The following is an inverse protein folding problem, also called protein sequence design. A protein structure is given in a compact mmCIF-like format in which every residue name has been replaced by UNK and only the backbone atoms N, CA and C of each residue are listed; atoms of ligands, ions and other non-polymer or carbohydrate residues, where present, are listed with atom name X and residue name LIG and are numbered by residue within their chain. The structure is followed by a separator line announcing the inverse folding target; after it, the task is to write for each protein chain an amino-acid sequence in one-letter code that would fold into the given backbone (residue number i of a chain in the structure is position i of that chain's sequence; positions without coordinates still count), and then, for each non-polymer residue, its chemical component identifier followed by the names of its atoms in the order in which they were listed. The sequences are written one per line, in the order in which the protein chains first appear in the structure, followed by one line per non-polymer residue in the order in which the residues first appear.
data_IF_601139967178
#
_entry.id   IF_601139967178
#
_cell.length_a   1.000
_cell.length_b   1.000
_cell.length_c   1.000
_cell.angle_alpha   90.00
_cell.angle_beta   90.00
_cell.angle_gamma   90.00
#
_symmetry.space_group_name_H-M   'P 1'
#
loop_
_entity.id
_entity.type
_entity.pdbx_description
1 polymer ?
#
# COMPACT_ATOMS: atom_id res chain seq x y z
N UNK A 1 -29.31 13.06 -26.65
CA UNK A 1 -27.96 12.74 -25.42
C UNK A 1 -27.81 11.72 -25.57
N UNK A 2 -27.74 10.83 -26.75
CA UNK A 2 -27.01 9.13 -26.65
C UNK A 2 -26.02 9.23 -27.61
N UNK A 3 -25.35 10.50 -28.70
CA UNK A 3 -23.98 10.57 -29.20
C UNK A 3 -22.98 11.37 -28.64
N UNK A 4 -23.17 11.73 -27.50
CA UNK A 4 -22.47 12.21 -26.04
C UNK A 4 -21.92 11.23 -25.55
N UNK A 5 -21.87 9.99 -25.16
CA UNK A 5 -22.20 9.28 -24.41
C UNK A 5 -21.06 8.14 -25.32
N UNK A 6 -21.57 8.08 -27.10
CA UNK A 6 -20.29 7.21 -27.31
C UNK A 6 -19.25 7.62 -27.66
N UNK A 7 -18.87 8.96 -27.88
CA UNK A 7 -17.88 9.59 -28.00
C UNK A 7 -16.84 9.81 -26.84
N UNK A 8 -17.82 9.57 -25.81
CA UNK A 8 -16.63 9.48 -24.33
C UNK A 8 -16.01 8.48 -24.30
N UNK A 9 -17.03 7.16 -24.87
CA UNK A 9 -16.33 6.27 -24.66
C UNK A 9 -15.38 5.43 -25.63
N UNK A 10 -15.70 6.40 -27.28
CA UNK A 10 -14.73 6.51 -28.28
C UNK A 10 -12.88 6.54 -27.34
N UNK A 11 -13.10 7.73 -26.99
CA UNK A 11 -12.15 8.42 -26.24
C UNK A 11 -11.78 8.26 -25.40
N UNK A 12 -12.29 7.34 -24.42
CA UNK A 12 -11.23 6.46 -23.98
C UNK A 12 -11.21 4.89 -23.47
N UNK A 13 -11.75 4.72 -25.07
CA UNK A 13 -11.30 3.11 -24.97
C UNK A 13 -9.51 3.87 -25.97
N UNK A 14 -9.63 4.45 -26.45
CA UNK A 14 -8.60 5.10 -27.88
C UNK A 14 -7.39 5.83 -26.61
N UNK A 15 -7.74 6.15 -25.29
CA UNK A 15 -6.40 6.38 -24.34
C UNK A 15 -5.98 5.22 -23.75
N UNK A 16 -7.41 4.46 -23.29
CA UNK A 16 -6.58 2.80 -22.91
C UNK A 16 -5.57 2.08 -24.32
N UNK A 17 -6.22 2.32 -25.44
CA UNK A 17 -5.55 1.50 -26.03
C UNK A 17 -4.05 2.19 -26.29
N UNK A 18 -3.74 3.44 -26.19
CA UNK A 18 -2.88 4.14 -26.19
C UNK A 18 -1.88 3.97 -25.22
N UNK A 19 -2.53 3.34 -24.03
CA UNK A 19 -1.70 3.25 -22.79
C UNK A 19 -1.47 1.83 -23.11
N UNK A 20 -1.78 0.80 -23.53
CA UNK A 20 -1.75 -0.33 -23.41
C UNK A 20 -0.64 -1.04 -24.29
N UNK A 21 -0.40 0.15 -25.36
CA UNK A 21 0.50 -0.02 -26.44
C UNK A 21 1.83 0.48 -25.71
N UNK A 22 1.93 1.50 -25.18
CA UNK A 22 3.18 2.20 -24.58
C UNK A 22 3.70 1.35 -23.24
N UNK A 23 2.95 0.48 -22.63
CA UNK A 23 2.74 -0.16 -21.65
C UNK A 23 3.84 -1.63 -22.09
N UNK A 24 3.21 -1.83 -23.58
CA UNK A 24 3.26 -2.92 -23.84
C UNK A 24 4.98 -3.02 -24.81
N UNK A 25 5.36 -2.18 -25.29
CA UNK A 25 6.28 -1.57 -25.87
C UNK A 25 7.74 -1.39 -24.82
N UNK A 26 7.47 0.11 -23.72
CA UNK A 26 8.42 -1.06 -22.48
C UNK A 26 8.27 -1.68 -21.65
N UNK A 27 7.30 -2.79 -21.43
CA UNK A 27 7.47 -3.80 -21.39
C UNK A 27 7.92 -5.19 -22.05
N UNK A 28 8.64 -4.58 -23.61
CA UNK A 28 9.11 -5.26 -24.36
C UNK A 28 10.31 -4.85 -23.84
N UNK A 29 10.81 -3.67 -24.16
CA UNK A 29 12.49 -3.12 -23.35
C UNK A 29 12.72 -3.83 -21.80
N UNK A 30 11.97 -3.18 -20.60
CA UNK A 30 12.45 -3.85 -19.50
C UNK A 30 12.67 -5.79 -19.81
N UNK A 31 11.39 -6.31 -20.35
CA UNK A 31 12.24 -7.66 -20.51
C UNK A 31 13.33 -8.11 -21.09
N UNK A 32 13.68 -7.63 -22.46
CA UNK A 32 14.82 -7.79 -22.68
C UNK A 32 16.56 -7.35 -21.95
N UNK A 33 16.06 -6.69 -21.31
CA UNK A 33 17.10 -6.14 -20.23
C UNK A 33 17.17 -7.03 -18.62
N UNK A 34 15.73 -7.58 -18.44
CA UNK A 34 15.92 -8.41 -17.63
C UNK A 34 16.21 -9.44 -17.57
N UNK A 35 16.30 -10.09 -19.20
CA UNK A 35 16.48 -11.83 -19.28
C UNK A 35 17.71 -11.85 -19.47
N UNK A 36 19.09 -10.65 -19.72
CA UNK A 36 20.27 -10.54 -19.69
C UNK A 36 21.09 -10.23 -18.37
N UNK A 37 20.03 -10.20 -17.09
CA UNK A 37 20.49 -9.87 -15.90
C UNK A 37 20.32 -11.46 -14.82
N UNK A 38 18.58 -11.61 -15.07
CA UNK A 38 18.51 -13.21 -14.87
C UNK A 38 19.44 -14.16 -15.10
N UNK A 39 20.23 -14.28 -16.51
CA UNK A 39 20.86 -15.03 -16.50
C UNK A 39 21.98 -15.32 -15.61
N UNK A 40 22.54 -13.85 -15.21
CA UNK A 40 23.74 -13.87 -14.30
C UNK A 40 23.96 -13.81 -12.39
N UNK A 41 22.22 -13.71 -12.25
CA UNK A 41 21.97 -12.93 -11.22
C UNK A 41 21.80 -14.77 -10.27
N UNK A 42 21.04 -15.80 -11.41
CA UNK A 42 20.30 -16.53 -10.44
C UNK A 42 21.49 -17.75 -10.19
N UNK A 43 22.70 -17.46 -10.27
CA UNK A 43 23.90 -18.17 -9.64
C UNK A 43 24.52 -17.79 -8.38
N UNK A 44 24.65 -16.42 -8.34
CA UNK A 44 24.77 -15.51 -7.16
C UNK A 44 23.74 -15.75 -6.34
N UNK A 45 22.56 -15.49 -6.44
CA UNK A 45 20.93 -15.09 -5.68
C UNK A 45 21.36 -16.88 -4.43
N UNK A 46 21.46 -18.22 -4.92
CA UNK A 46 21.35 -19.14 -4.73
C UNK A 46 22.68 -19.35 -3.27
N UNK A 47 23.41 -18.74 -3.47
CA UNK A 47 24.94 -18.42 -2.46
C UNK A 47 24.19 -17.27 -1.37
N UNK A 48 23.75 -15.97 -1.71
CA UNK A 48 23.40 -14.91 -0.28
C UNK A 48 22.12 -15.42 0.08
N UNK A 49 21.46 -16.11 -0.56
CA UNK A 49 20.38 -16.71 0.21
C UNK A 49 20.01 -17.22 1.47
N UNK A 50 21.74 -18.22 1.68
CA UNK A 50 21.64 -19.15 2.73
C UNK A 50 21.77 -18.23 4.13
N UNK A 51 23.35 -17.29 4.24
CA UNK A 51 23.51 -16.61 5.63
C UNK A 51 22.37 -15.39 5.74
N UNK A 52 22.07 -15.26 4.20
CA UNK A 52 21.32 -14.03 4.52
C UNK A 52 19.97 -14.00 4.55
N UNK A 53 19.34 -15.18 4.54
CA UNK A 53 18.27 -15.57 5.35
C UNK A 53 17.74 -16.27 6.93
N UNK A 54 19.12 -16.49 7.59
CA UNK A 54 19.42 -16.85 8.99
C UNK A 54 19.52 -15.86 9.62
N UNK A 55 20.65 -14.39 8.99
CA UNK A 55 20.18 -13.06 9.78
C UNK A 55 19.27 -12.85 9.36
N UNK A 56 18.42 -12.57 8.54
CA UNK A 56 17.58 -12.03 8.46
C UNK A 56 15.84 -12.50 9.38
N UNK A 57 16.29 -14.15 9.47
CA UNK A 57 15.22 -14.44 10.51
C UNK A 57 15.49 -14.42 11.91
N UNK A 58 16.72 -13.98 12.26
CA UNK A 58 17.17 -13.46 13.64
C UNK A 58 16.69 -11.79 13.79
N UNK A 59 16.62 -11.40 12.90
CA UNK A 59 16.04 -9.96 12.59
C UNK A 59 14.46 -10.08 13.10
N UNK A 60 13.94 -10.26 12.42
CA UNK A 60 12.31 -10.57 12.00
C UNK A 60 11.84 -11.09 13.31
N UNK A 61 12.59 -12.21 13.67
CA UNK A 61 12.21 -12.80 15.04
C UNK A 61 12.05 -11.63 16.19
N UNK A 62 12.88 -10.75 16.19
CA UNK A 62 13.58 -10.02 17.01
C UNK A 62 12.21 -8.61 17.34
N UNK A 63 12.16 -8.24 15.60
CA UNK A 63 11.15 -7.55 15.71
C UNK A 63 9.72 -7.47 15.77
N UNK A 64 9.29 -9.34 15.51
CA UNK A 64 8.01 -9.84 15.58
C UNK A 64 7.67 -9.56 17.20
N UNK A 65 9.14 -10.28 18.17
CA UNK A 65 8.36 -10.04 19.43
C UNK A 65 8.38 -8.64 19.83
N UNK A 66 9.17 -7.63 19.38
CA UNK A 66 9.07 -6.48 19.95
C UNK A 66 7.59 -5.59 19.64
N UNK A 67 7.35 -5.85 18.47
CA UNK A 67 5.89 -5.36 17.44
C UNK A 67 5.10 -6.09 18.10
N UNK A 68 5.08 -7.22 18.85
CA UNK A 68 3.55 -7.42 19.71
C UNK A 68 4.10 -6.64 21.12
N UNK A 69 4.75 -6.91 21.99
CA UNK A 69 5.21 -6.34 23.24
C UNK A 69 5.02 -5.08 22.91
N UNK A 70 4.99 -4.18 21.95
CA UNK A 70 4.68 -2.66 21.95
C UNK A 70 3.75 -2.58 21.60
N UNK A 71 2.42 -3.41 21.07
CA UNK A 71 1.30 -3.56 20.23
C UNK A 71 0.46 -3.92 21.71
N UNK A 72 0.84 -4.49 22.15
CA UNK A 72 -0.31 -4.81 23.38
C UNK A 72 -0.67 -3.28 24.54
N UNK A 73 0.69 -2.73 24.68
CA UNK A 73 1.48 -1.91 25.37
C UNK A 73 0.50 -0.14 24.80
N UNK A 74 0.59 -0.11 23.38
CA UNK A 74 0.23 0.79 22.58
C UNK A 74 -1.44 0.52 22.03
N UNK A 75 -1.88 -0.46 21.82
CA UNK A 75 -3.39 -0.74 21.44
C UNK A 75 -4.20 0.23 22.03
N UNK A 76 -4.36 0.85 23.03
CA UNK A 76 -5.06 1.69 23.93
C UNK A 76 -5.06 2.94 22.64
N UNK A 77 -4.05 3.80 22.48
CA UNK A 77 -4.04 5.35 21.62
C UNK A 77 -4.20 4.74 20.30
N UNK A 78 -3.92 3.73 19.84
CA UNK A 78 -4.28 3.27 18.51
C UNK A 78 -5.87 2.91 18.21
N UNK A 79 -6.52 2.67 18.91
CA UNK A 79 -7.94 2.85 19.23
C UNK A 79 -8.82 4.19 18.85
N UNK A 80 -8.09 5.38 19.83
CA UNK A 80 -8.71 6.84 19.26
C UNK A 80 -8.09 7.55 17.98
N UNK A 81 -6.85 6.90 17.72
CA UNK A 81 -6.47 7.43 16.04
C UNK A 81 -7.49 6.81 14.95
N UNK A 82 -7.49 5.42 15.33
CA UNK A 82 -8.60 4.93 14.37
C UNK A 82 -9.49 5.26 14.84
N UNK A 83 -10.02 5.80 15.39
CA UNK A 83 -11.56 6.01 15.52
C UNK A 83 -11.83 7.35 14.66
N UNK A 84 -10.85 8.52 15.15
CA UNK A 84 -10.83 9.82 14.55
C UNK A 84 -10.66 9.75 13.02
N UNK A 85 -9.90 8.36 11.95
CA UNK A 85 -9.73 8.16 11.14
C UNK A 85 -11.46 7.68 10.52
N UNK A 86 -11.88 7.04 11.32
CA UNK A 86 -12.83 6.31 11.19
C UNK A 86 -14.34 7.10 10.45
N UNK A 87 -14.20 8.55 11.54
CA UNK A 87 -15.11 9.35 11.79
C UNK A 87 -15.08 10.24 10.32
N UNK A 88 -13.73 10.45 10.03
CA UNK A 88 -13.21 11.53 8.49
C UNK A 88 -13.80 10.81 7.50
N UNK A 89 -13.69 9.37 7.50
CA UNK A 89 -14.09 8.69 6.68
C UNK A 89 -15.81 8.54 5.92
N UNK A 90 -16.07 8.18 7.12
CA UNK A 90 -17.84 8.18 7.21
C UNK A 90 -18.20 9.56 6.79
N UNK A 91 -17.63 10.63 6.93
CA UNK A 91 -17.78 11.85 6.52
C UNK A 91 -17.69 12.02 4.91
N UNK A 92 -16.59 11.59 4.63
CA UNK A 92 -16.70 11.76 3.12
C UNK A 92 -17.33 10.71 2.59
N UNK A 93 -17.22 9.30 2.83
CA UNK A 93 -18.49 8.43 2.16
C UNK A 93 -19.98 8.80 2.25
N UNK A 94 -20.31 10.06 3.49
CA UNK A 94 -21.70 9.95 3.28
C UNK A 94 -21.80 11.26 2.33
N UNK A 95 -20.20 12.12 1.80
CA UNK A 95 -20.84 13.13 0.81
C UNK A 95 -20.16 12.30 -0.74
N UNK A 96 -20.26 11.03 -0.71
CA UNK A 96 -19.73 10.99 -2.71
C UNK A 96 -21.18 10.52 -2.85
N UNK A 97 -21.51 10.87 -4.18
CA UNK A 97 -22.83 10.85 -5.02
C UNK A 97 -22.75 9.41 -5.46
N UNK A 98 -23.90 8.47 -4.99
CA UNK A 98 -24.20 7.09 -5.21
C UNK A 98 -24.05 6.62 -6.45
N UNK A 99 -24.40 6.93 -7.39
CA UNK A 99 -24.11 6.91 -9.51
C UNK A 99 -22.82 6.52 -9.83
N UNK A 100 -21.90 5.61 -9.72
CA UNK A 100 -20.67 5.18 -10.20
C UNK A 100 -20.90 3.74 -9.89
N UNK A 101 -20.26 3.21 -11.45
CA UNK A 101 -19.53 2.10 -11.70
C UNK A 101 -19.18 1.09 -10.61
N UNK A 102 -18.42 1.99 -9.69
CA UNK A 102 -17.18 2.24 -8.52
C UNK A 102 -18.17 1.09 -7.54
N UNK A 103 -19.52 1.84 -7.21
CA UNK A 103 -20.83 0.63 -6.34
C UNK A 103 -20.58 -1.02 -7.03
N UNK A 104 -20.35 -1.34 -8.09
CA UNK A 104 -20.36 -3.01 -8.46
C UNK A 104 -18.91 -3.83 -7.80
N UNK A 105 -17.87 -3.03 -7.71
CA UNK A 105 -16.75 -3.01 -7.48
C UNK A 105 -16.42 -3.31 -5.91
N UNK A 106 -16.96 -1.69 -5.37
CA UNK A 106 -17.45 -2.04 -4.11
C UNK A 106 -18.34 -3.32 -3.30
N UNK A 107 -19.10 -3.21 -4.00
CA UNK A 107 -19.96 -4.53 -3.87
C UNK A 107 -19.13 -5.75 -3.35
N UNK A 108 -18.56 -5.77 -4.42
CA UNK A 108 -17.61 -7.57 -4.48
C UNK A 108 -16.44 -7.27 -3.68
N UNK A 109 -15.84 -5.93 -3.82
CA UNK A 109 -14.81 -5.86 -2.17
C UNK A 109 -15.70 -5.98 -0.84
N UNK A 110 -16.92 -5.76 -0.91
CA UNK A 110 -17.74 -6.07 0.49
C UNK A 110 -18.01 -7.77 0.78
N UNK A 111 -18.17 -8.57 -0.27
CA UNK A 111 -18.53 -9.54 -0.24
C UNK A 111 -17.34 -10.75 0.00
N UNK A 112 -16.43 -9.85 -0.83
CA UNK A 112 -15.11 -10.71 -0.46
C UNK A 112 -14.23 -10.48 1.15
N UNK A 113 -15.09 -9.34 1.83
CA UNK A 113 -14.18 -8.60 3.11
C UNK A 113 -15.48 -9.53 4.21
N UNK A 114 -16.73 -9.78 3.70
CA UNK A 114 -16.88 -10.22 4.61
C UNK A 114 -16.62 -11.77 4.94
N UNK A 115 -15.90 -12.39 3.69
CA UNK A 115 -15.90 -13.66 4.00
C UNK A 115 -14.24 -13.71 4.17
N UNK A 116 -13.56 -12.48 4.48
CA UNK A 116 -12.49 -12.43 5.20
C UNK A 116 -12.07 -11.85 6.85
N UNK A 117 -13.30 -11.04 7.21
CA UNK A 117 -13.72 -10.81 8.27
C UNK A 117 -13.91 -12.91 9.31
N UNK A 118 -15.01 -13.71 8.26
CA UNK A 118 -15.66 -14.87 8.74
C UNK A 118 -14.26 -15.72 8.79
N UNK A 119 -13.37 -15.54 7.95
CA UNK A 119 -12.21 -16.26 8.16
C UNK A 119 -11.14 -16.28 9.14
N UNK A 120 -10.97 -14.40 9.83
CA UNK A 120 -10.24 -14.09 10.93
C UNK A 120 -11.09 -14.14 11.53
N UNK A 121 -12.60 -14.52 11.85
CA UNK A 121 -12.75 -14.71 13.44
C UNK A 121 -12.80 -16.13 13.26
N UNK A 122 -13.10 -16.95 12.36
CA UNK A 122 -12.94 -18.68 12.28
C UNK A 122 -11.01 -18.97 12.77
N UNK A 123 -10.44 -18.44 12.31
CA UNK A 123 -8.47 -19.06 12.19
C UNK A 123 -7.85 -18.39 12.59
N UNK A 124 -7.95 -16.91 13.01
CA UNK A 124 -7.57 -15.73 13.47
C UNK A 124 -6.47 -15.85 12.50
N UNK A 125 -5.29 -14.54 13.05
CA UNK A 125 -4.49 -14.07 12.39
C UNK A 125 -3.38 -14.54 12.44
N UNK A 126 -3.26 -16.05 13.25
CA UNK A 126 -1.87 -16.70 12.90
C UNK A 126 -2.42 -17.86 11.66
N UNK A 127 -3.78 -18.13 10.90
CA UNK A 127 -4.16 -18.69 10.16
C UNK A 127 -4.06 -18.15 8.96
N UNK A 128 -4.24 -16.89 9.19
CA UNK A 128 -3.93 -15.75 7.59
C UNK A 128 -2.41 -16.48 7.37
N UNK A 129 -1.63 -15.77 8.53
CA UNK A 129 -0.13 -15.40 7.99
C UNK A 129 0.38 -17.19 7.58
N UNK A 130 0.00 -18.15 8.39
CA UNK A 130 0.12 -19.57 7.55
C UNK A 130 -0.20 -20.02 6.11
N UNK A 131 -1.15 -19.35 5.84
CA UNK A 131 -1.73 -19.09 4.18
C UNK A 131 -0.84 -18.75 3.52
N UNK A 132 -0.42 -17.43 3.92
CA UNK A 132 0.22 -16.63 3.17
C UNK A 132 1.39 -16.97 3.00
N UNK A 133 2.09 -18.31 4.41
CA UNK A 133 3.45 -18.58 3.93
C UNK A 133 3.20 -19.75 2.97
N UNK A 134 2.28 -20.50 3.04
CA UNK A 134 2.15 -21.47 2.01
C UNK A 134 1.82 -21.10 0.72
N UNK A 135 0.73 -19.93 0.55
CA UNK A 135 1.49 -19.42 -1.10
C UNK A 135 2.68 -18.97 -1.42
N UNK A 136 3.38 -18.27 -0.46
CA UNK A 136 4.62 -17.72 -0.73
C UNK A 136 5.51 -18.73 -1.01
N UNK A 137 5.66 -19.79 -0.94
CA UNK A 137 5.87 -21.17 -0.94
C UNK A 137 5.65 -21.69 -2.14
N UNK A 138 4.44 -21.51 -2.88
CA UNK A 138 4.09 -22.45 -4.05
C UNK A 138 3.78 -21.32 -4.66
N UNK A 139 3.97 -20.03 -4.87
CA UNK A 139 4.33 -19.50 -5.78
C UNK A 139 5.28 -18.12 -5.16
N UNK A 140 6.50 -18.49 -5.47
CA UNK A 140 7.51 -17.26 -5.43
C UNK A 140 7.12 -16.34 -6.14
N UNK A 141 7.03 -16.85 -7.41
CA UNK A 141 7.06 -15.14 -8.41
C UNK A 141 5.65 -14.20 -8.19
N UNK A 142 4.69 -15.08 -7.50
CA UNK A 142 3.59 -13.87 -7.68
C UNK A 142 3.34 -13.36 -6.37
N UNK A 143 4.26 -13.83 -5.64
CA UNK A 143 4.69 -13.11 -4.21
C UNK A 143 5.61 -12.07 -3.87
N UNK A 144 6.94 -12.24 -4.52
CA UNK A 144 7.40 -11.38 -5.37
C UNK A 144 6.80 -10.06 -5.50
N UNK A 145 6.23 -10.32 -6.93
CA UNK A 145 5.45 -9.55 -8.03
C UNK A 145 4.45 -8.66 -7.15
N UNK A 146 4.26 -9.00 -6.03
CA UNK A 146 2.80 -8.52 -5.29
C UNK A 146 3.81 -7.61 -4.07
N UNK A 147 4.83 -8.35 -3.34
CA UNK A 147 5.45 -7.65 -2.42
C UNK A 147 6.51 -6.17 -2.78
N UNK A 148 6.73 -6.11 -4.46
CA UNK A 148 7.17 -5.19 -4.84
C UNK A 148 6.05 -4.18 -5.41
N UNK A 149 4.70 -4.51 -5.74
CA UNK A 149 3.80 -3.54 -6.00
C UNK A 149 3.69 -3.00 -4.10
N UNK A 150 2.91 -3.67 -3.55
CA UNK A 150 2.48 -3.37 -2.01
C UNK A 150 3.80 -2.25 -1.51
N UNK A 151 5.09 -3.17 -1.64
CA UNK A 151 6.46 -1.69 -0.51
C UNK A 151 5.92 -0.65 -1.12
N UNK A 152 5.86 -0.45 -3.07
CA UNK A 152 6.28 0.76 -3.54
C UNK A 152 4.83 1.90 -2.88
N UNK A 153 3.82 0.76 -3.15
CA UNK A 153 2.10 1.83 -2.89
C UNK A 153 2.54 2.04 -1.28
N UNK A 154 3.43 1.43 -0.01
CA UNK A 154 3.38 1.75 1.02
C UNK A 154 4.42 2.48 1.55
N UNK A 155 5.81 2.30 0.45
CA UNK A 155 6.74 3.64 0.76
C UNK A 155 5.84 4.89 -0.15
N UNK A 156 5.43 4.69 -1.19
CA UNK A 156 4.34 5.68 -2.02
C UNK A 156 3.76 6.72 -0.46
N UNK A 157 2.73 5.83 0.49
CA UNK A 157 2.13 6.33 1.46
C UNK A 157 2.74 7.25 2.47
N UNK A 158 4.19 6.73 2.77
CA UNK A 158 4.82 6.68 3.99
C UNK A 158 5.33 8.38 3.16
N UNK A 159 6.04 8.49 2.31
CA UNK A 159 7.02 9.51 1.51
C UNK A 159 5.53 10.97 1.30
N UNK A 160 4.10 10.22 1.11
CA UNK A 160 3.50 11.59 1.51
C UNK A 160 3.31 12.00 2.48
N UNK A 161 3.40 10.97 3.62
CA UNK A 161 2.59 11.19 5.06
C UNK A 161 3.59 12.34 5.35
N UNK A 162 4.84 11.75 5.39
CA UNK A 162 6.04 12.49 5.71
C UNK A 162 6.31 14.11 5.16
N UNK A 163 5.22 14.50 4.20
CA UNK A 163 5.19 15.72 3.75
C UNK A 163 4.01 16.65 4.36
N UNK A 164 3.28 15.98 4.99
CA UNK A 164 2.20 16.24 5.03
C UNK A 164 2.04 17.06 6.78
N UNK A 165 3.75 16.76 7.63
CA UNK A 165 4.13 17.18 8.82
C UNK A 165 4.95 18.68 8.91
N UNK A 166 5.10 19.27 7.53
CA UNK A 166 6.10 20.41 7.30
C UNK A 166 5.77 21.45 7.33
N UNK A 167 4.45 21.76 7.51
CA UNK A 167 3.65 23.17 7.50
C UNK A 167 3.01 23.32 9.21
N UNK A 168 3.97 23.98 9.80
CA UNK A 168 3.41 24.58 11.51
C UNK A 168 4.12 24.62 12.15
N UNK A 169 4.97 25.61 11.81
CA UNK A 169 5.74 26.47 12.94
C UNK A 169 6.25 27.43 12.11
N UNK A 170 5.56 28.48 11.34
CA UNK A 170 5.94 29.69 11.22
C UNK A 170 6.41 30.25 12.80
N UNK A 171 7.69 30.72 13.27
CA UNK A 171 8.01 31.32 14.37
C UNK A 171 7.33 32.64 13.96
N UNK A 172 5.75 32.91 14.83
CA UNK A 172 5.68 34.81 14.83
C UNK A 172 6.93 34.70 16.44
N UNK A 173 7.64 35.41 16.03
CA UNK A 173 8.77 36.26 17.22
C UNK A 173 7.51 37.29 17.87
N UNK A 174 7.67 36.85 18.98
CA UNK A 174 7.20 38.30 19.93
C UNK A 174 8.10 39.29 19.31
N UNK A 175 7.28 40.23 18.76
CA UNK A 175 7.95 41.70 18.69
C UNK A 175 8.20 42.65 19.89
N UNK A 176 9.19 42.67 20.52
CA UNK A 176 8.94 43.28 21.35
C UNK A 176 8.69 44.73 21.08
N UNK A 177 8.04 45.53 22.04
CA UNK A 177 7.33 47.03 22.16
C UNK A 177 8.72 47.64 22.48
N UNK A 178 9.54 48.24 21.31
CA UNK A 178 10.49 49.98 22.09
C UNK A 178 10.09 50.68 22.85
N UNK A 179 9.72 50.49 24.00
CA UNK A 179 10.04 51.60 24.95
C UNK A 179 11.09 52.88 24.86
N UNK A 180 11.07 53.82 24.26
CA UNK A 180 11.80 55.14 24.23
C UNK A 180 10.69 55.93 25.23
N UNK A 181 11.88 56.05 26.08
CA UNK A 181 11.86 57.74 26.86
C UNK A 181 13.03 58.29 26.93
N UNK A 182 13.45 59.05 26.27
CA UNK A 182 13.61 60.79 26.57
C UNK A 182 14.99 60.84 27.44
#
# INVERSE_FOLDING_TARGET
MSEMANESTGRAQQAGQTAKQEASATAGQAREGASQVVGTATDQVRAVTGEARAQAGAMAGDLRTRVTEEAESQTRRGAQVMRQWADDLSGLADSADADSPARSLVTQAADRGHRAADYLDTRGVGGLVDDLQHFARRRPGAFLGGAVVAGFAVGRLAKAGSKADGSGSGRSAPELPGHGEA
#
